data_IF_427105282845
#
_entry.id   IF_427105282845
#
_cell.length_a   1.000
_cell.length_b   1.000
_cell.length_c   1.000
_cell.angle_alpha   90.00
_cell.angle_beta   90.00
_cell.angle_gamma   90.00
#
_symmetry.space_group_name_H-M   'P 1'
#
loop_
_entity.id
_entity.type
_entity.pdbx_description
1 polymer ?
#
# COMPACT_ATOMS: atom_id res chain seq x y z
N UNK A 1 -48.14 -22.83 -19.04
CA UNK A 1 -48.53 -21.75 -20.33
C UNK A 1 -48.39 -20.93 -19.82
N UNK A 2 -47.68 -20.06 -20.74
CA UNK A 2 -47.56 -18.26 -21.13
C UNK A 2 -48.80 -17.65 -21.05
N UNK A 3 -49.03 -17.01 -19.91
CA UNK A 3 -50.06 -15.88 -20.50
C UNK A 3 -49.06 -14.87 -20.88
N UNK A 4 -49.48 -14.19 -21.97
CA UNK A 4 -48.91 -12.45 -22.54
C UNK A 4 -49.81 -11.51 -21.92
N UNK A 5 -49.54 -10.22 -21.16
CA UNK A 5 -50.01 -9.08 -20.76
C UNK A 5 -50.35 -8.33 -21.84
N UNK A 6 -49.34 -8.36 -22.14
CA UNK A 6 -49.45 -6.92 -23.41
C UNK A 6 -49.52 -7.60 -24.70
N UNK A 7 -49.56 -8.60 -25.33
CA UNK A 7 -49.69 -9.11 -26.33
C UNK A 7 -51.32 -9.65 -26.43
N UNK A 8 -52.48 -9.06 -27.05
CA UNK A 8 -53.50 -9.94 -26.68
C UNK A 8 -53.81 -10.92 -27.90
N UNK A 9 -54.59 -11.65 -27.40
CA UNK A 9 -54.62 -12.82 -28.61
C UNK A 9 -55.50 -12.66 -29.39
N UNK A 10 -55.68 -11.29 -29.87
CA UNK A 10 -56.78 -10.85 -30.96
C UNK A 10 -55.75 -10.39 -32.00
N UNK A 11 -54.69 -10.34 -32.54
CA UNK A 11 -53.88 -9.62 -32.98
C UNK A 11 -53.84 -10.37 -34.65
N UNK A 12 -54.45 -10.05 -35.71
CA UNK A 12 -54.51 -10.33 -36.85
C UNK A 12 -53.71 -9.81 -37.67
N UNK A 13 -52.76 -9.47 -37.44
CA UNK A 13 -51.18 -8.92 -38.64
C UNK A 13 -50.44 -10.23 -37.93
N UNK A 14 -49.98 -10.88 -39.41
CA UNK A 14 -48.95 -11.65 -39.04
C UNK A 14 -47.53 -10.89 -38.98
N UNK A 15 -46.74 -11.73 -37.81
CA UNK A 15 -45.21 -10.97 -37.22
C UNK A 15 -44.61 -12.06 -36.21
N UNK A 16 -43.49 -11.44 -36.10
CA UNK A 16 -43.22 -11.99 -34.58
C UNK A 16 -43.21 -10.82 -33.56
N UNK A 17 -43.85 -11.31 -32.41
CA UNK A 17 -43.86 -10.70 -31.53
C UNK A 17 -43.46 -11.19 -30.12
N UNK A 18 -42.57 -10.20 -29.89
CA UNK A 18 -41.31 -10.56 -28.65
C UNK A 18 -42.05 -9.57 -27.53
N UNK A 19 -42.22 -10.33 -26.61
CA UNK A 19 -42.93 -9.53 -24.87
C UNK A 19 -41.94 -10.08 -24.19
N UNK A 20 -41.16 -8.60 -23.05
CA UNK A 20 -40.33 -8.48 -21.98
C UNK A 20 -41.05 -8.37 -20.83
N UNK A 21 -40.97 -9.75 -20.34
CA UNK A 21 -42.09 -9.72 -18.75
C UNK A 21 -40.62 -9.10 -17.72
N UNK A 22 -40.67 -8.00 -17.46
CA UNK A 22 -39.72 -8.12 -15.94
C UNK A 22 -40.70 -7.71 -14.62
N UNK A 23 -41.52 -9.02 -14.77
CA UNK A 23 -42.08 -9.37 -13.11
C UNK A 23 -40.97 -9.73 -12.18
N UNK A 24 -40.37 -10.65 -12.69
CA UNK A 24 -39.17 -11.07 -12.21
C UNK A 24 -38.15 -10.30 -12.28
N UNK A 25 -38.29 -9.35 -12.46
CA UNK A 25 -36.72 -8.58 -12.70
C UNK A 25 -36.03 -8.29 -11.35
N UNK A 26 -35.08 -9.11 -10.81
CA UNK A 26 -34.40 -8.80 -9.05
C UNK A 26 -35.73 -8.44 -8.12
N UNK A 27 -35.92 -9.44 -7.63
CA UNK A 27 -36.89 -8.92 -6.19
C UNK A 27 -36.01 -9.17 -5.01
N UNK A 28 -34.73 -9.92 -5.25
CA UNK A 28 -33.95 -9.72 -4.03
C UNK A 28 -33.74 -8.43 -3.39
N UNK A 29 -33.67 -8.11 -1.80
CA UNK A 29 -33.35 -6.39 -1.41
C UNK A 29 -32.07 -6.37 -2.13
N UNK A 30 -31.99 -4.86 -2.45
CA UNK A 30 -30.81 -4.28 -3.05
C UNK A 30 -29.66 -5.04 -2.34
N UNK A 31 -28.79 -5.03 -2.87
CA UNK A 31 -27.03 -5.72 -2.25
C UNK A 31 -26.99 -4.08 -1.74
N UNK A 32 -27.03 -4.05 -1.01
CA UNK A 32 -26.47 -2.70 0.03
C UNK A 32 -24.92 -2.78 -0.40
N UNK A 33 -24.94 -2.00 -1.66
CA UNK A 33 -23.35 -2.03 -2.45
C UNK A 33 -22.86 -1.17 -0.92
N UNK A 34 -21.53 -1.21 -0.34
CA UNK A 34 -21.31 -0.53 0.79
C UNK A 34 -19.94 -0.09 -0.46
N UNK A 35 -19.58 1.14 -0.53
CA UNK A 35 -18.42 1.71 -0.94
C UNK A 35 -17.67 2.12 0.13
N UNK A 36 -16.40 2.30 0.21
CA UNK A 36 -15.11 2.48 1.46
C UNK A 36 -14.57 3.44 0.68
N UNK A 37 -14.75 4.48 1.63
CA UNK A 37 -13.38 5.78 1.54
C UNK A 37 -12.78 5.44 2.22
N UNK A 38 -11.54 5.81 1.50
CA UNK A 38 -10.20 5.98 1.84
C UNK A 38 -10.08 7.59 2.24
N UNK A 39 -9.02 8.37 3.24
CA UNK A 39 -8.49 9.62 3.09
C UNK A 39 -8.14 9.24 3.73
N UNK A 40 -6.32 9.48 3.21
CA UNK A 40 -4.81 9.12 3.60
C UNK A 40 -3.71 10.09 3.11
N UNK A 41 -2.77 9.90 3.73
CA UNK A 41 -1.41 10.88 3.35
C UNK A 41 -0.65 10.01 1.93
N UNK A 42 -0.26 11.11 1.09
CA UNK A 42 -0.11 10.51 -0.47
C UNK A 42 1.32 10.53 -0.72
N UNK A 43 2.61 10.12 -1.48
CA UNK A 43 3.32 10.92 -1.96
C UNK A 43 3.75 11.17 -3.39
N UNK A 44 2.70 10.98 -4.22
CA UNK A 44 2.85 11.21 -5.70
C UNK A 44 2.15 12.84 -5.31
N UNK A 45 2.79 13.30 -6.43
CA UNK A 45 2.71 15.00 -6.86
C UNK A 45 1.82 15.48 -6.79
N UNK A 46 0.74 16.41 -6.83
CA UNK A 46 -0.51 16.76 -6.89
C UNK A 46 -0.63 18.23 -7.10
N UNK A 47 -1.16 19.07 -7.90
CA UNK A 47 -1.58 20.49 -8.16
C UNK A 47 -2.02 21.25 -6.35
N UNK A 48 -2.84 20.35 -6.33
CA UNK A 48 -3.75 20.74 -4.81
C UNK A 48 -3.07 20.18 -3.34
N UNK A 49 -3.96 20.11 -2.47
CA UNK A 49 -3.89 19.75 -1.30
C UNK A 49 -4.51 18.77 -0.64
N UNK A 50 -5.15 17.79 -2.06
CA UNK A 50 -5.76 16.50 -2.16
C UNK A 50 -5.66 16.35 -3.55
N UNK A 51 -5.79 14.92 -3.94
CA UNK A 51 -6.44 14.20 -5.26
C UNK A 51 -7.75 14.64 -5.21
N UNK A 52 -8.22 13.98 -6.45
CA UNK A 52 -9.44 13.97 -6.64
C UNK A 52 -9.82 12.72 -6.52
N UNK A 53 -11.03 12.03 -5.82
CA UNK A 53 -11.73 10.48 -5.33
C UNK A 53 -11.06 9.93 -6.79
N UNK A 54 -10.36 9.00 -6.46
CA UNK A 54 -9.99 7.74 -7.26
C UNK A 54 -10.75 6.81 -6.69
N UNK A 55 -11.34 6.26 -7.53
CA UNK A 55 -11.81 4.59 -7.73
C UNK A 55 -10.43 3.73 -7.65
N UNK A 56 -10.25 2.68 -6.69
CA UNK A 56 -9.08 1.62 -7.10
C UNK A 56 -9.09 0.69 -6.58
N UNK A 57 -8.97 -0.52 -8.05
CA UNK A 57 -9.40 -1.94 -7.43
C UNK A 57 -8.14 -2.90 -7.55
N UNK A 58 -6.83 -2.48 -7.84
CA UNK A 58 -5.72 -3.27 -7.13
C UNK A 58 -4.44 -2.55 -6.47
N UNK A 59 -3.60 -2.98 -5.76
CA UNK A 59 -2.35 -2.46 -4.94
C UNK A 59 -1.49 -1.49 -5.94
N UNK A 60 -1.50 -1.76 -7.29
CA UNK A 60 -0.21 -1.54 -8.28
C UNK A 60 -1.71 0.09 -8.76
N UNK A 61 -2.84 -0.06 -9.04
CA UNK A 61 -3.16 1.33 -9.12
C UNK A 61 -3.17 1.97 -7.83
N UNK A 62 -3.10 1.72 -6.98
CA UNK A 62 -3.01 2.61 -5.95
C UNK A 62 -1.76 2.82 -5.70
N UNK A 63 -0.54 2.19 -5.73
CA UNK A 63 0.79 2.60 -6.05
C UNK A 63 0.96 3.69 -6.64
N UNK A 64 0.42 3.02 -7.98
CA UNK A 64 0.73 4.71 -9.45
C UNK A 64 -0.17 5.36 -8.87
N UNK A 65 -1.12 5.63 -8.54
CA UNK A 65 -1.99 7.07 -8.18
C UNK A 65 -1.38 7.99 -6.80
N UNK A 66 -1.08 7.14 -5.77
CA UNK A 66 -0.72 7.61 -4.73
C UNK A 66 0.48 7.76 -4.33
N UNK A 67 1.45 7.09 -4.72
CA UNK A 67 3.13 6.69 -4.48
C UNK A 67 3.48 5.22 -4.04
N UNK A 68 4.28 5.09 -4.39
CA UNK A 68 4.73 3.34 -3.97
C UNK A 68 5.04 3.75 -2.05
N UNK A 69 4.76 3.05 -1.37
CA UNK A 69 4.94 3.01 -0.11
C UNK A 69 4.53 4.33 0.77
N UNK A 70 3.16 4.99 0.13
CA UNK A 70 2.58 5.63 0.63
C UNK A 70 1.35 5.03 1.94
N UNK A 71 0.87 6.11 2.68
CA UNK A 71 0.28 5.58 3.61
C UNK A 71 -1.15 5.35 2.89
N UNK A 72 -1.84 6.26 1.99
CA UNK A 72 -3.06 5.65 1.12
C UNK A 72 -2.54 4.34 0.40
N UNK A 73 -1.63 4.07 -0.08
CA UNK A 73 -1.30 2.95 -1.34
C UNK A 73 -1.58 2.16 0.00
N UNK A 74 -0.66 1.80 0.97
CA UNK A 74 -0.44 0.72 2.21
C UNK A 74 -2.03 0.29 2.77
N UNK A 75 -3.00 1.00 3.07
CA UNK A 75 -4.09 1.14 3.42
C UNK A 75 -5.46 0.65 2.53
N UNK A 76 -4.58 0.89 1.21
CA UNK A 76 -5.83 0.35 0.38
C UNK A 76 -5.46 -1.24 -0.35
N UNK A 77 -3.81 -1.61 0.09
CA UNK A 77 -3.42 -2.67 0.43
C UNK A 77 -4.30 -3.52 0.88
N UNK A 78 -3.89 -3.04 2.59
CA UNK A 78 -4.41 -3.99 3.46
C UNK A 78 -6.45 -4.44 3.48
N UNK A 79 -6.79 -2.93 2.59
CA UNK A 79 -8.08 -3.11 2.48
C UNK A 79 -8.67 -4.20 1.63
N UNK A 80 -7.91 -4.65 0.58
CA UNK A 80 -8.09 -5.46 -0.57
C UNK A 80 -7.16 -6.42 0.04
N UNK A 81 -6.71 -6.82 0.75
CA UNK A 81 -5.95 -8.05 1.43
C UNK A 81 -7.34 -8.70 2.26
N UNK A 82 -7.99 -7.89 3.18
CA UNK A 82 -9.03 -8.34 4.38
C UNK A 82 -10.52 -8.62 3.21
N UNK A 83 -10.75 -7.91 1.92
CA UNK A 83 -11.69 -8.19 1.16
C UNK A 83 -11.28 -7.96 -0.23
N UNK A 84 -11.34 -8.93 -1.17
CA UNK A 84 -10.71 -8.74 -2.66
C UNK A 84 -12.02 -7.93 -3.50
N UNK A 85 -13.16 -8.22 -2.85
CA UNK A 85 -14.32 -7.54 -3.42
C UNK A 85 -14.81 -5.94 -2.68
N UNK A 86 -14.08 -5.38 -2.38
CA UNK A 86 -14.53 -4.40 -1.75
C UNK A 86 -14.43 -3.04 -3.25
N UNK A 87 -15.58 -2.34 -2.81
CA UNK A 87 -15.45 -1.41 -3.66
C UNK A 87 -14.94 0.00 -2.76
N UNK A 88 -13.86 0.66 -3.58
CA UNK A 88 -12.59 0.95 -2.89
C UNK A 88 -12.54 2.76 -3.33
N UNK A 89 -12.90 3.78 -2.71
CA UNK A 89 -12.79 5.29 -3.80
C UNK A 89 -11.96 5.75 -2.43
N UNK A 90 -10.56 6.55 -3.00
CA UNK A 90 -9.45 6.97 -2.34
C UNK A 90 -9.03 8.36 -2.71
N UNK A 91 -9.01 9.21 -1.56
CA UNK A 91 -8.66 10.59 -1.76
C UNK A 91 -7.15 10.69 -1.11
N UNK A 92 -6.02 11.04 -1.84
CA UNK A 92 -4.59 11.47 -1.41
C UNK A 92 -5.08 12.84 -0.98
N UNK A 93 -3.86 12.86 0.34
CA UNK A 93 -3.57 14.02 1.20
C UNK A 93 -2.18 14.22 0.95
N UNK A 94 -1.83 15.51 0.15
CA UNK A 94 -0.68 16.34 0.42
C UNK A 94 -0.23 16.41 2.04
N UNK A 95 0.67 16.19 2.39
CA UNK A 95 1.93 16.37 3.58
C UNK A 95 1.76 17.54 3.43
N UNK A 96 1.45 18.63 4.99
CA UNK A 96 1.26 19.82 5.53
C UNK A 96 2.29 20.27 5.14
N UNK A 97 2.45 21.22 4.80
CA UNK A 97 4.19 22.29 3.92
C UNK A 97 5.12 22.17 5.68
N UNK A 98 4.00 22.23 6.92
CA UNK A 98 5.38 22.05 8.68
C UNK A 98 5.38 21.29 8.81
N UNK A 99 4.94 20.15 8.20
CA UNK A 99 5.03 18.66 8.21
C UNK A 99 6.50 18.30 8.33
N UNK A 100 6.89 17.93 9.62
CA UNK A 100 8.59 16.77 9.83
C UNK A 100 8.09 15.23 9.00
N UNK A 101 9.23 15.09 8.81
CA UNK A 101 9.57 13.79 8.49
C UNK A 101 10.29 13.17 9.61
N UNK A 102 9.30 12.13 10.19
CA UNK A 102 10.07 11.05 11.32
C UNK A 102 12.06 10.54 10.64
N UNK A 103 12.13 10.52 11.74
CA UNK A 103 13.32 9.88 11.25
C UNK A 103 13.84 8.94 12.05
N UNK A 104 14.51 7.65 11.77
CA UNK A 104 15.10 6.49 12.42
C UNK A 104 16.50 6.21 11.97
N UNK A 105 17.70 5.85 13.05
CA UNK A 105 18.97 5.11 12.88
C UNK A 105 19.17 4.38 13.09
N UNK A 106 20.14 2.99 12.54
CA UNK A 106 20.69 1.98 12.86
C UNK A 106 21.94 2.24 12.41
N UNK A 107 22.48 2.25 14.20
CA UNK A 107 24.12 2.21 13.89
C UNK A 107 24.91 1.43 13.74
N UNK A 108 25.61 0.81 13.00
CA UNK A 108 26.62 0.01 13.10
C UNK A 108 27.79 0.00 13.87
N UNK A 109 28.26 -0.87 14.43
CA UNK A 109 29.48 -0.74 15.71
C UNK A 109 29.78 -2.32 15.75
N UNK A 110 31.61 -2.31 15.58
CA UNK A 110 32.54 -3.25 15.41
C UNK A 110 32.31 -3.86 14.29
N UNK A 111 33.37 -5.06 14.17
CA UNK A 111 33.37 -6.08 12.67
C UNK A 111 32.00 -7.31 13.19
N UNK A 112 32.17 -7.82 11.90
CA UNK A 112 31.33 -9.26 12.00
C UNK A 112 32.66 -10.35 12.34
N UNK A 113 32.93 -10.76 13.90
CA UNK A 113 33.94 -11.67 13.43
C UNK A 113 33.38 -13.29 12.93
N UNK A 114 32.08 -13.80 12.81
CA UNK A 114 31.37 -14.30 12.47
C UNK A 114 30.50 -13.87 11.50
N UNK A 115 30.21 -14.93 10.16
CA UNK A 115 28.88 -14.81 9.02
C UNK A 115 27.87 -14.51 9.56
N UNK A 116 26.72 -13.97 9.53
CA UNK A 116 25.47 -14.19 10.11
C UNK A 116 24.11 -13.26 9.41
N UNK A 117 23.37 -12.86 9.77
CA UNK A 117 22.24 -12.47 9.33
C UNK A 117 22.00 -11.09 10.17
N UNK A 118 21.61 -10.01 9.51
CA UNK A 118 21.39 -8.63 9.90
C UNK A 118 19.46 -8.49 9.05
N UNK A 119 18.96 -8.26 10.42
CA UNK A 119 17.41 -8.14 10.50
C UNK A 119 17.01 -6.87 10.72
N UNK A 120 16.59 -6.02 10.29
CA UNK A 120 15.77 -5.05 10.14
C UNK A 120 14.32 -4.75 9.84
N UNK A 121 13.62 -4.80 11.15
CA UNK A 121 11.97 -4.69 11.00
C UNK A 121 11.43 -3.08 11.10
N UNK A 122 10.93 -2.44 10.10
CA UNK A 122 10.37 -1.08 10.26
C UNK A 122 9.29 -1.20 9.54
N UNK A 123 7.96 -1.12 10.78
CA UNK A 123 6.60 -0.75 10.16
C UNK A 123 5.71 -2.12 9.98
N UNK A 124 6.72 -2.86 11.07
CA UNK A 124 6.42 -4.43 10.19
C UNK A 124 6.66 -5.16 9.19
N UNK A 125 7.12 -4.61 8.44
CA UNK A 125 8.05 -5.12 7.54
C UNK A 125 9.55 -5.75 7.40
N UNK A 126 9.82 -6.57 7.08
CA UNK A 126 11.27 -7.60 7.32
C UNK A 126 12.30 -6.94 6.41
N UNK A 127 13.38 -6.57 6.65
CA UNK A 127 14.75 -6.55 5.65
C UNK A 127 15.60 -7.23 6.40
N UNK A 128 16.29 -8.12 5.29
CA UNK A 128 17.29 -9.10 6.09
C UNK A 128 18.61 -8.85 4.87
N UNK A 129 19.73 -9.02 5.48
CA UNK A 129 20.53 -9.17 4.56
C UNK A 129 22.05 -10.31 5.11
N UNK A 130 22.26 -10.75 4.22
CA UNK A 130 23.66 -11.41 5.03
C UNK A 130 24.94 -11.27 4.83
N UNK A 131 25.39 -11.28 6.39
CA UNK A 131 26.64 -10.89 6.66
C UNK A 131 27.83 -11.65 6.32
N UNK A 132 29.10 -11.35 6.14
CA UNK A 132 29.91 -12.13 5.77
C UNK A 132 31.26 -11.73 7.00
N UNK A 133 31.94 -12.55 7.19
CA UNK A 133 33.19 -12.46 7.86
C UNK A 133 34.03 -11.23 7.87
N UNK A 134 34.58 -10.27 8.65
CA UNK A 134 35.22 -9.08 8.32
C UNK A 134 34.67 -8.33 7.54
N UNK A 135 33.04 -8.18 7.31
CA UNK A 135 32.37 -7.66 6.42
C UNK A 135 32.67 -6.01 6.31
N UNK A 136 33.21 -4.94 6.08
CA UNK A 136 33.01 -3.93 6.17
C UNK A 136 31.65 -3.36 6.69
N UNK A 137 31.38 -2.24 7.74
CA UNK A 137 30.19 -1.79 8.27
C UNK A 137 29.47 -1.17 6.88
N UNK A 138 30.39 -0.18 5.97
CA UNK A 138 29.80 0.06 5.03
C UNK A 138 29.29 -0.42 3.51
N UNK A 139 29.70 -1.70 3.26
CA UNK A 139 29.45 -2.50 2.95
C UNK A 139 27.93 -3.01 3.21
N UNK A 140 27.50 -3.03 4.25
CA UNK A 140 26.32 -3.76 5.01
C UNK A 140 25.49 -3.00 4.74
N UNK A 141 25.80 -1.32 5.50
CA UNK A 141 24.88 -0.35 5.13
C UNK A 141 24.08 -0.28 3.98
N UNK A 142 25.48 -0.31 2.91
CA UNK A 142 25.04 -0.04 1.18
C UNK A 142 24.36 -1.11 0.87
N UNK A 143 24.19 -2.33 1.49
CA UNK A 143 23.47 -3.39 0.99
C UNK A 143 21.71 -3.00 2.06
N UNK A 144 21.71 -2.88 2.89
CA UNK A 144 20.65 -2.77 3.37
C UNK A 144 19.74 -1.52 2.88
N UNK A 145 20.82 -0.17 2.40
CA UNK A 145 19.80 0.98 1.91
C UNK A 145 19.08 0.63 0.23
N UNK A 146 19.96 -0.27 -0.32
CA UNK A 146 19.65 -0.77 -1.59
C UNK A 146 18.26 -2.12 -1.10
N UNK A 147 18.07 -2.68 -0.48
CA UNK A 147 16.94 -3.52 0.16
C UNK A 147 15.78 -2.75 0.62
N UNK A 148 16.17 -1.89 1.24
CA UNK A 148 14.65 -1.28 1.63
C UNK A 148 14.29 -0.27 0.37
N UNK A 149 15.36 0.23 -0.17
CA UNK A 149 14.53 1.28 -1.21
C UNK A 149 14.41 0.77 -2.39
N UNK A 150 14.45 -0.66 -2.62
CA UNK A 150 13.90 -1.50 -3.97
C UNK A 150 12.36 -2.13 -3.66
N UNK A 151 11.99 -2.04 -2.18
CA UNK A 151 10.87 -2.25 -1.46
C UNK A 151 9.61 -1.69 -2.19
N UNK A 152 8.74 -1.88 -2.83
CA UNK A 152 7.37 -1.11 -3.10
C UNK A 152 6.46 -0.53 -2.01
N UNK A 153 6.65 -1.42 -0.39
CA UNK A 153 6.03 -1.37 0.28
C UNK A 153 6.98 -0.65 1.77
N UNK A 154 7.89 -0.54 1.38
CA UNK A 154 8.99 0.50 2.31
C UNK A 154 7.90 1.70 2.34
N UNK A 155 7.87 1.92 3.72
CA UNK A 155 7.65 3.73 4.69
C UNK A 155 8.14 4.36 4.63
N UNK A 156 9.70 3.83 4.61
CA UNK A 156 10.60 4.88 4.78
C UNK A 156 11.59 5.12 3.44
N UNK A 157 12.66 6.22 3.56
CA UNK A 157 13.63 5.91 2.71
C UNK A 157 14.86 6.09 3.33
N UNK A 158 15.70 4.95 3.14
CA UNK A 158 16.85 5.02 3.45
C UNK A 158 18.29 5.51 2.80
N UNK A 159 19.16 5.89 3.58
CA UNK A 159 20.24 6.37 3.09
C UNK A 159 21.33 6.00 4.18
N UNK A 160 22.58 6.35 3.33
CA UNK A 160 23.94 6.24 4.20
C UNK A 160 24.26 7.35 5.26
N UNK A 161 24.48 7.13 6.14
CA UNK A 161 25.08 7.98 6.98
C UNK A 161 26.27 8.06 7.73
N UNK A 162 27.33 8.54 7.03
CA UNK A 162 28.99 8.78 7.87
C UNK A 162 29.23 7.10 7.64
N UNK A 163 28.96 6.60 6.25
CA UNK A 163 28.70 5.23 6.33
C UNK A 163 29.05 3.65 7.31
N UNK A 164 28.89 4.32 8.62
CA UNK A 164 28.08 3.06 9.32
C UNK A 164 26.83 3.18 9.91
N UNK A 165 26.27 4.85 9.63
CA UNK A 165 25.09 4.87 9.86
C UNK A 165 24.00 4.46 8.59
N UNK A 166 22.76 3.59 8.89
CA UNK A 166 21.50 3.73 8.46
C UNK A 166 20.58 4.59 9.30
N UNK A 167 20.34 5.55 7.99
CA UNK A 167 19.10 6.59 8.48
C UNK A 167 18.23 6.24 7.70
N UNK A 168 17.07 6.43 7.99
CA UNK A 168 16.12 5.94 7.52
C UNK A 168 15.27 7.05 7.88
N UNK A 169 14.33 7.56 7.01
CA UNK A 169 13.10 8.95 6.80
C UNK A 169 11.77 8.14 6.44
N UNK A 170 10.51 8.31 7.42
CA UNK A 170 9.07 8.59 6.74
C UNK A 170 9.11 9.14 5.70
N UNK A 171 8.40 8.35 4.80
CA UNK A 171 8.40 9.09 2.97
C UNK A 171 6.63 10.01 3.65
N UNK A 172 5.73 9.30 4.13
CA UNK A 172 5.09 10.57 4.83
C UNK A 172 5.49 11.61 5.82
N UNK A 173 5.00 12.91 5.83
CA UNK A 173 5.37 13.61 7.52
C UNK A 173 4.64 13.85 8.19
N UNK A 174 4.52 14.36 9.25
CA UNK A 174 3.85 14.33 10.53
C UNK A 174 3.95 13.28 11.28
N UNK A 175 2.18 13.00 12.35
CA UNK A 175 2.92 12.06 13.70
C UNK A 175 2.59 10.16 13.05
N UNK A 176 1.92 10.05 11.81
CA UNK A 176 1.84 8.85 11.21
C UNK A 176 3.44 8.46 11.13
N UNK A 177 4.52 9.27 11.14
CA UNK A 177 5.89 8.48 10.91
C UNK A 177 6.18 8.33 12.03
N UNK A 178 5.75 8.80 13.01
CA UNK A 178 6.55 8.51 14.62
C UNK A 178 5.92 7.15 14.78
N UNK A 179 5.19 6.23 14.56
CA UNK A 179 3.96 5.21 15.19
C UNK A 179 4.86 4.13 14.10
N UNK A 180 5.80 4.02 13.62
CA UNK A 180 6.52 3.11 12.82
C UNK A 180 7.35 2.96 13.64
N UNK A 181 7.48 1.29 14.47
CA UNK A 181 8.31 0.60 14.89
C UNK A 181 9.41 0.19 13.76
N UNK A 182 10.62 0.35 14.77
CA UNK A 182 11.70 0.04 14.24
C UNK A 182 12.70 -1.00 15.59
N UNK A 183 13.26 -1.78 14.83
CA UNK A 183 13.82 -3.06 15.50
C UNK A 183 14.76 -3.73 14.58
N UNK A 184 15.98 -3.49 15.26
CA UNK A 184 17.37 -4.70 14.26
C UNK A 184 17.39 -5.49 15.25
N UNK A 185 17.97 -7.11 14.46
CA UNK A 185 18.52 -7.78 15.14
C UNK A 185 19.73 -8.68 14.16
N UNK A 186 20.82 -9.15 14.95
CA UNK A 186 21.70 -9.97 14.09
C UNK A 186 21.61 -11.17 14.73
N UNK A 187 22.82 -12.01 14.13
CA UNK A 187 23.39 -13.29 14.32
C UNK A 187 24.73 -13.63 14.02
N UNK A 188 25.25 -12.03 13.76
CA UNK A 188 26.62 -11.72 13.45
C UNK A 188 27.50 -11.71 14.19
N UNK A 189 28.71 -12.02 14.90
CA UNK A 189 29.44 -12.28 15.77
C UNK A 189 29.93 -10.94 16.38
N UNK A 190 29.99 -10.21 17.41
CA UNK A 190 30.22 -9.44 17.71
C UNK A 190 30.51 -7.61 16.93
N UNK A 191 29.40 -7.83 16.35
CA UNK A 191 28.96 -6.74 15.21
C UNK A 191 27.86 -6.14 16.82
N UNK A 192 27.40 -4.96 16.46
CA UNK A 192 26.50 -4.21 17.87
C UNK A 192 25.88 -2.93 17.03
#
# INVERSE_FOLDING_TARGET
MVDFDKIPNSIRKPGVYTEYNNKDAVTTLPTNEQEVLIVAPMTAQVTGSYSLPVKVFSDTDAEQAFGAGSVAHLMVRQAIKNNSLIHLTVIGLKDHSAGVAATGRVTFTGAASIAGVVRVVIGGEVYEIAVAKNEENTAIVTRLVAVINASRYSQVVARAESGRVLLLTAKCKGEIGNELMLSAKHTAGTLS
#
